data_IF_292354542028
#
_entry.id   IF_292354542028
#
_cell.length_a   1.000
_cell.length_b   1.000
_cell.length_c   1.000
_cell.angle_alpha   90.00
_cell.angle_beta   90.00
_cell.angle_gamma   90.00
#
_symmetry.space_group_name_H-M   'P 1'
#
loop_
_entity.id
_entity.type
_entity.pdbx_description
1 polymer ?
#
# COMPACT_ATOMS: atom_id res chain seq x y z
N UNK A 1 57.60 50.24 -58.21
CA UNK A 1 56.71 50.09 -56.81
C UNK A 1 55.29 50.29 -56.83
N UNK A 2 54.32 49.68 -56.66
CA UNK A 2 53.20 49.51 -56.79
C UNK A 2 52.34 48.61 -55.48
N UNK A 3 52.17 49.04 -54.66
CA UNK A 3 51.55 47.85 -53.58
C UNK A 3 50.38 47.48 -53.88
N UNK A 4 49.59 46.65 -53.96
CA UNK A 4 48.69 45.86 -53.91
C UNK A 4 47.81 45.13 -52.34
N UNK A 5 47.73 46.21 -52.12
CA UNK A 5 46.94 45.43 -50.37
C UNK A 5 45.85 44.76 -50.98
N UNK A 6 45.77 43.35 -51.15
CA UNK A 6 44.41 42.56 -50.53
C UNK A 6 43.96 42.25 -48.93
N UNK A 7 42.94 43.02 -49.11
CA UNK A 7 42.56 43.03 -47.76
C UNK A 7 41.31 41.64 -47.86
N UNK A 8 42.13 40.99 -46.86
CA UNK A 8 41.67 39.64 -45.60
C UNK A 8 40.29 39.89 -45.35
N UNK A 9 38.72 39.72 -46.20
CA UNK A 9 37.69 39.40 -46.01
C UNK A 9 37.68 37.81 -44.58
N UNK A 10 37.53 38.30 -43.90
CA UNK A 10 36.74 37.47 -42.72
C UNK A 10 35.75 36.77 -42.42
N UNK A 11 35.10 36.26 -43.61
CA UNK A 11 33.75 35.95 -42.88
C UNK A 11 33.34 35.19 -41.54
N UNK A 12 33.13 35.65 -40.80
CA UNK A 12 32.64 35.01 -39.62
C UNK A 12 31.41 34.62 -39.41
N UNK A 13 31.12 33.07 -40.24
CA UNK A 13 30.26 32.05 -40.03
C UNK A 13 29.89 32.15 -38.83
N UNK A 14 28.77 32.75 -38.04
CA UNK A 14 27.61 32.80 -36.65
C UNK A 14 27.24 31.85 -36.77
N UNK A 15 27.80 29.85 -36.52
CA UNK A 15 26.79 29.36 -36.06
C UNK A 15 25.78 29.55 -34.97
N UNK A 16 24.82 29.64 -35.47
CA UNK A 16 23.12 30.10 -34.59
C UNK A 16 22.99 28.63 -34.23
N UNK A 17 24.06 28.15 -32.99
CA UNK A 17 22.87 26.96 -31.77
C UNK A 17 21.95 27.58 -31.90
N UNK A 18 21.32 27.00 -32.45
CA UNK A 18 19.84 26.57 -31.71
C UNK A 18 19.35 25.62 -30.95
N UNK A 19 19.60 26.70 -29.72
CA UNK A 19 19.30 25.94 -28.20
C UNK A 19 17.83 25.19 -28.14
N UNK A 20 17.81 23.46 -28.28
CA UNK A 20 16.78 22.88 -28.93
C UNK A 20 15.69 23.45 -27.39
N UNK A 21 14.55 24.05 -28.03
CA UNK A 21 13.97 24.55 -26.64
C UNK A 21 13.47 22.64 -26.11
N UNK A 22 13.82 22.28 -24.50
CA UNK A 22 13.56 21.08 -24.05
C UNK A 22 12.20 21.45 -23.33
N UNK A 23 11.03 20.57 -23.99
CA UNK A 23 10.66 20.48 -23.54
C UNK A 23 10.44 20.77 -22.34
N UNK A 24 9.56 22.14 -21.76
CA UNK A 24 9.16 22.08 -20.23
C UNK A 24 8.44 21.02 -19.95
N UNK A 25 9.61 20.11 -18.56
CA UNK A 25 8.32 19.06 -17.99
C UNK A 25 7.15 19.65 -17.51
N UNK A 26 5.98 19.14 -18.16
CA UNK A 26 4.63 20.05 -17.60
C UNK A 26 4.39 19.17 -16.36
N UNK A 27 4.30 20.01 -14.91
CA UNK A 27 3.62 19.38 -14.08
C UNK A 27 2.76 18.97 -13.76
N UNK A 28 2.63 17.52 -13.53
CA UNK A 28 1.79 16.36 -14.03
C UNK A 28 0.44 16.75 -13.01
N UNK A 29 0.68 18.32 -12.46
CA UNK A 29 -0.88 18.51 -11.85
C UNK A 29 -1.33 20.14 -13.17
N UNK A 30 -0.63 20.17 -13.92
CA UNK A 30 -0.93 21.52 -15.16
C UNK A 30 -1.63 21.23 -16.29
N UNK A 31 -2.34 20.30 -16.15
CA UNK A 31 -3.28 19.90 -17.03
C UNK A 31 -4.46 20.11 -16.36
N UNK A 32 -5.56 20.51 -16.08
CA UNK A 32 -6.57 21.39 -15.14
C UNK A 32 -7.11 20.60 -14.63
N UNK A 33 -8.11 19.76 -13.42
CA UNK A 33 -8.41 19.29 -12.84
C UNK A 33 -8.64 19.04 -11.64
N UNK A 34 -9.39 18.10 -10.47
CA UNK A 34 -8.66 17.71 -9.50
C UNK A 34 -9.01 16.16 -9.61
N UNK A 35 -7.53 15.95 -8.99
CA UNK A 35 -7.17 14.41 -9.48
C UNK A 35 -7.76 13.22 -8.88
N UNK A 36 -8.05 12.08 -9.59
CA UNK A 36 -8.30 10.97 -8.46
C UNK A 36 -7.83 10.47 -7.50
N UNK A 37 -8.51 9.64 -6.66
CA UNK A 37 -7.34 8.73 -5.96
C UNK A 37 -6.94 7.55 -6.60
N UNK A 38 -7.51 7.06 -7.68
CA UNK A 38 -6.98 5.70 -7.81
C UNK A 38 -5.42 6.77 -8.96
N UNK A 39 -4.94 8.40 -9.34
CA UNK A 39 -4.17 9.05 -9.83
C UNK A 39 -3.19 9.54 -8.54
N UNK A 40 -3.77 9.49 -7.68
CA UNK A 40 -3.26 10.61 -6.54
C UNK A 40 -2.35 9.99 -5.67
N UNK A 41 -3.40 8.93 -5.23
CA UNK A 41 -3.20 8.15 -3.68
C UNK A 41 -1.60 7.21 -3.99
N UNK A 42 -1.28 7.54 -2.43
CA UNK A 42 0.18 7.02 -2.78
C UNK A 42 0.45 6.58 -1.21
N UNK A 43 1.44 5.52 -0.58
CA UNK A 43 1.55 4.65 0.13
C UNK A 43 0.60 3.77 0.91
N UNK A 44 0.34 3.60 2.06
CA UNK A 44 -0.52 2.67 2.82
C UNK A 44 -1.93 2.90 2.19
N UNK A 45 -2.45 4.57 2.03
CA UNK A 45 -3.64 4.47 1.55
C UNK A 45 -4.06 3.98 -0.17
N UNK A 46 -3.17 4.20 -1.24
CA UNK A 46 -2.75 3.04 -2.65
C UNK A 46 -2.82 1.90 -2.23
N UNK A 47 -2.72 1.28 -1.20
CA UNK A 47 -1.96 -0.41 -0.76
C UNK A 47 -3.17 -0.89 -0.45
N UNK A 48 -4.12 0.04 0.13
CA UNK A 48 -5.35 -0.27 0.98
C UNK A 48 -6.45 -0.58 0.07
N UNK A 49 -6.63 0.72 -0.54
CA UNK A 49 -7.62 0.96 -2.11
C UNK A 49 -7.62 0.31 -2.54
N UNK A 50 -5.96 -0.65 -3.48
CA UNK A 50 -5.78 -1.70 -4.34
C UNK A 50 -6.18 -3.10 -4.17
N UNK A 51 -5.93 -3.30 -2.78
CA UNK A 51 -6.70 -4.49 -1.97
C UNK A 51 -7.75 -4.75 -1.49
N UNK A 52 -8.53 -3.71 -1.30
CA UNK A 52 -10.26 -4.03 -0.65
C UNK A 52 -10.70 -4.16 -2.46
N UNK A 53 -10.33 -3.43 -3.84
CA UNK A 53 -10.76 -3.40 -5.02
C UNK A 53 -10.54 -4.90 -5.86
N UNK A 54 -9.19 -5.76 -4.92
CA UNK A 54 -8.95 -7.06 -5.25
C UNK A 54 -10.13 -7.81 -4.09
N UNK A 55 -10.64 -7.42 -2.81
CA UNK A 55 -11.11 -8.21 -1.99
C UNK A 55 -10.92 -8.79 -0.71
N UNK A 56 -9.25 -8.42 -0.85
CA UNK A 56 -8.50 -8.73 0.60
C UNK A 56 -8.46 -7.60 1.46
N UNK A 57 -7.99 -8.09 2.73
CA UNK A 57 -8.12 -7.21 3.62
C UNK A 57 -7.10 -6.85 4.63
N UNK A 58 -5.81 -6.94 4.22
CA UNK A 58 -4.44 -7.40 4.95
C UNK A 58 -4.32 -5.72 5.98
N UNK A 59 -5.12 -4.85 6.15
CA UNK A 59 -4.90 -4.10 7.08
C UNK A 59 -5.80 -3.97 8.40
N UNK A 60 -6.80 -5.40 8.04
CA UNK A 60 -8.29 -5.41 9.28
C UNK A 60 -9.14 -4.27 9.46
N UNK A 61 -9.58 -3.69 8.24
CA UNK A 61 -10.43 -2.83 7.77
C UNK A 61 -11.80 -3.48 8.56
N UNK A 62 -11.79 -5.07 7.98
CA UNK A 62 -13.25 -5.28 7.44
C UNK A 62 -13.22 -6.35 9.10
N UNK A 63 -14.22 -7.01 9.20
CA UNK A 63 -14.96 -7.46 10.30
C UNK A 63 -14.39 -8.87 10.09
N UNK A 64 -13.62 -9.62 11.00
CA UNK A 64 -13.14 -10.95 10.58
C UNK A 64 -14.47 -11.94 10.01
N UNK A 65 -14.26 -12.78 9.29
CA UNK A 65 -15.17 -13.83 9.06
C UNK A 65 -15.33 -14.85 10.09
N UNK A 66 -16.80 -14.95 10.14
CA UNK A 66 -17.45 -15.96 10.86
C UNK A 66 -16.92 -17.60 10.59
N UNK A 67 -16.67 -17.85 12.04
CA UNK A 67 -16.62 -19.57 11.89
C UNK A 67 -17.09 -20.31 12.88
N UNK A 68 -17.57 -21.65 12.87
CA UNK A 68 -17.93 -22.20 13.69
C UNK A 68 -17.62 -22.40 15.60
N UNK A 69 -16.51 -22.08 15.60
CA UNK A 69 -15.27 -21.86 16.81
C UNK A 69 -15.25 -23.73 16.99
N UNK A 70 -15.59 -24.25 16.66
CA UNK A 70 -15.38 -26.17 17.10
C UNK A 70 -14.18 -26.66 16.43
N UNK A 71 -13.61 -27.91 17.49
CA UNK A 71 -12.27 -28.14 17.36
C UNK A 71 -12.16 -28.53 15.93
N UNK A 72 -13.19 -28.86 15.22
CA UNK A 72 -12.57 -29.15 13.25
C UNK A 72 -12.78 -27.73 12.72
N UNK A 73 -13.04 -27.05 12.88
CA UNK A 73 -13.69 -25.81 12.47
C UNK A 73 -13.77 -24.47 13.60
N UNK A 74 -12.02 -24.25 13.74
CA UNK A 74 -11.52 -23.15 14.87
C UNK A 74 -11.92 -21.83 14.01
N UNK A 75 -12.06 -20.67 14.96
CA UNK A 75 -11.74 -19.31 14.17
C UNK A 75 -9.96 -19.43 13.83
N UNK A 76 -9.98 -18.89 11.99
CA UNK A 76 -8.86 -18.71 11.61
C UNK A 76 -8.39 -17.68 12.07
N UNK A 77 -7.47 -16.98 12.59
CA UNK A 77 -6.15 -15.88 13.25
C UNK A 77 -5.38 -15.13 12.44
N UNK A 78 -5.33 -14.49 11.30
CA UNK A 78 -4.29 -14.26 10.85
C UNK A 78 -3.18 -13.47 11.55
N UNK A 79 -1.94 -13.47 11.59
CA UNK A 79 -0.80 -13.03 11.97
C UNK A 79 0.41 -12.86 11.29
N UNK A 80 1.54 -11.59 11.34
CA UNK A 80 2.11 -11.61 10.95
C UNK A 80 3.73 -11.77 11.91
N UNK A 81 3.30 -12.71 13.20
CA UNK A 81 3.83 -12.71 14.46
C UNK A 81 3.30 -14.31 15.16
N UNK A 82 4.28 -14.76 15.95
CA UNK A 82 4.09 -16.00 16.75
C UNK A 82 2.92 -16.04 17.46
N UNK A 83 2.18 -14.45 18.07
CA UNK A 83 1.39 -14.40 18.27
C UNK A 83 0.53 -13.07 18.40
N UNK A 84 -0.89 -13.54 18.47
CA UNK A 84 -2.14 -12.19 18.42
C UNK A 84 -3.17 -12.01 19.43
N UNK A 85 -3.09 -10.99 19.71
CA UNK A 85 -4.27 -10.73 20.79
C UNK A 85 -6.04 -11.10 20.30
N UNK A 86 -6.53 -11.90 21.20
CA UNK A 86 -7.91 -12.14 20.87
C UNK A 86 -8.70 -11.38 21.79
N UNK A 87 -9.78 -11.32 21.16
CA UNK A 87 -11.08 -10.58 22.07
C UNK A 87 -12.11 -11.41 21.74
N UNK A 88 -12.42 -11.80 22.39
CA UNK A 88 -13.76 -13.15 21.98
C UNK A 88 -14.93 -12.37 22.93
N UNK A 89 -16.15 -12.11 22.04
CA UNK A 89 -17.11 -11.94 22.21
C UNK A 89 -18.32 -13.38 22.24
N UNK A 90 -18.46 -13.72 23.88
CA UNK A 90 -18.55 -15.01 24.16
C UNK A 90 -20.43 -15.43 23.34
N UNK A 91 -21.36 -14.33 23.19
CA UNK A 91 -22.54 -14.47 23.33
C UNK A 91 -23.11 -13.26 22.24
N UNK A 92 -23.66 -13.37 21.69
CA UNK A 92 -24.10 -12.18 20.61
C UNK A 92 -24.17 -10.39 21.72
N UNK A 93 -24.73 -10.26 22.34
CA UNK A 93 -25.26 -9.23 23.13
C UNK A 93 -24.30 -9.32 24.62
N UNK A 94 -23.30 -9.84 24.51
CA UNK A 94 -22.13 -10.16 25.84
C UNK A 94 -21.83 -8.49 25.94
N UNK A 95 -21.52 -7.92 27.06
CA UNK A 95 -20.99 -6.36 27.32
C UNK A 95 -19.76 -6.50 27.38
N UNK A 96 -18.93 -7.86 28.07
CA UNK A 96 -17.17 -8.00 28.15
C UNK A 96 -16.82 -8.79 27.08
N UNK A 97 -15.57 -8.63 26.92
CA UNK A 97 -14.96 -9.04 25.62
C UNK A 97 -13.82 -9.86 26.73
N UNK A 98 -13.64 -10.98 26.35
CA UNK A 98 -12.97 -11.78 27.15
C UNK A 98 -11.51 -11.88 25.54
N UNK A 99 -10.15 -10.81 26.94
CA UNK A 99 -9.21 -10.88 25.65
C UNK A 99 -7.80 -12.21 26.10
N UNK A 100 -7.32 -12.57 24.92
CA UNK A 100 -5.99 -13.32 25.70
C UNK A 100 -5.04 -13.59 24.50
N UNK A 101 -3.90 -13.87 24.74
CA UNK A 101 -3.07 -14.36 23.87
C UNK A 101 -3.22 -15.53 23.22
N UNK A 102 -3.35 -15.11 21.96
CA UNK A 102 -3.44 -16.74 20.70
C UNK A 102 -1.38 -17.06 20.13
N UNK A 103 -1.47 -17.80 20.65
CA UNK A 103 0.02 -18.46 19.97
C UNK A 103 0.12 -18.99 18.55
N UNK A 104 1.00 -19.10 18.29
CA UNK A 104 1.41 -20.03 17.23
C UNK A 104 1.47 -21.71 17.31
N UNK A 105 1.19 -22.67 17.20
CA UNK A 105 0.76 -23.82 17.06
C UNK A 105 -0.40 -24.23 16.71
N UNK A 106 -0.81 -25.32 18.34
CA UNK A 106 -2.26 -25.97 18.29
C UNK A 106 -3.06 -24.93 18.39
N UNK A 107 -4.61 -25.17 18.43
CA UNK A 107 -5.17 -24.31 18.38
C UNK A 107 -5.85 -24.54 19.92
N UNK A 108 -5.82 -22.86 20.29
CA UNK A 108 -6.34 -22.25 21.68
C UNK A 108 -7.85 -22.17 22.33
N UNK A 109 -7.98 -22.24 23.12
CA UNK A 109 -9.33 -22.22 23.35
C UNK A 109 -9.85 -20.88 24.69
N UNK A 110 -10.74 -20.35 23.43
CA UNK A 110 -11.31 -19.17 24.72
C UNK A 110 -11.83 -19.49 26.08
N UNK A 111 -10.95 -18.99 27.24
CA UNK A 111 -10.95 -19.21 29.20
C UNK A 111 -12.31 -19.54 29.47
N UNK A 112 -13.50 -18.63 28.99
CA UNK A 112 -14.81 -18.27 29.28
C UNK A 112 -16.16 -19.60 28.32
N UNK A 113 -15.91 -19.54 27.22
CA UNK A 113 -17.31 -19.99 26.28
C UNK A 113 -16.32 -21.12 25.93
N UNK A 114 -15.03 -21.54 25.44
CA UNK A 114 -14.45 -22.40 25.24
C UNK A 114 -14.00 -22.76 23.58
N UNK A 115 -14.54 -21.60 22.87
CA UNK A 115 -14.67 -21.24 21.21
C UNK A 115 -13.12 -21.68 21.05
N UNK A 116 -13.02 -22.48 19.58
CA UNK A 116 -11.66 -22.67 19.48
C UNK A 116 -10.77 -21.77 18.48
N UNK A 117 -9.70 -21.13 18.58
CA UNK A 117 -8.74 -20.17 18.00
C UNK A 117 -7.87 -20.87 17.05
N UNK A 118 -7.45 -20.88 16.26
CA UNK A 118 -6.10 -20.73 15.21
C UNK A 118 -5.11 -19.82 15.14
N UNK A 119 -4.13 -19.67 15.30
CA UNK A 119 -3.30 -18.73 14.91
C UNK A 119 -2.78 -19.42 12.91
N UNK A 120 -2.85 -18.23 12.29
CA UNK A 120 -2.51 -18.46 10.56
C UNK A 120 -1.84 -17.28 10.57
N UNK A 121 -0.21 -18.29 9.80
CA UNK A 121 1.00 -17.26 9.25
C UNK A 121 0.13 -16.32 8.40
N UNK A 122 0.65 -14.75 8.38
CA UNK A 122 -0.27 -14.02 7.40
C UNK A 122 1.32 -13.33 6.89
N UNK A 123 0.95 -12.89 5.89
CA UNK A 123 2.19 -12.20 5.17
C UNK A 123 1.16 -10.64 4.43
N UNK A 124 2.06 -9.55 5.08
CA UNK A 124 1.58 -8.30 4.77
C UNK A 124 1.90 -7.65 3.16
N UNK A 125 1.44 -7.11 2.43
CA UNK A 125 1.75 -6.83 0.85
C UNK A 125 2.57 -5.27 1.40
N UNK A 126 3.86 -5.50 0.53
CA UNK A 126 4.57 -3.74 1.05
C UNK A 126 4.28 -3.04 -0.30
#
# INVERSE_FOLDING_TARGET
MASRLLLRTAFRAATSCRVARAPALSRCMAAGGIPTDEEQATGLEKIIMKAMKEGADPYNMMKPKNYAGSKADPHLVPSITNKRIVGCVCEEDNTAVIWFWLHEGEAQRCPSCGSHYKLVPHELPH
#
